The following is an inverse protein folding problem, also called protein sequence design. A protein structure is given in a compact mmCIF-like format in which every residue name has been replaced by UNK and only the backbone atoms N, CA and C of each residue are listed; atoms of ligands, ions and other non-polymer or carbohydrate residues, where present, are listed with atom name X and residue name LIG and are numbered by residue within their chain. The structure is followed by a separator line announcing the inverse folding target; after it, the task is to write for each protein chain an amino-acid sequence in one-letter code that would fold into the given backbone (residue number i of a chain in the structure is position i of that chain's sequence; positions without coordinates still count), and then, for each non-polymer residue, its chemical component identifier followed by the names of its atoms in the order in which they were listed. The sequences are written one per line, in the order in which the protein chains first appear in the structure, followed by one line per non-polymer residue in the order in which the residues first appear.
data_IF_607189245269
#
_entry.id   IF_607189245269
#
_cell.length_a   1.000
_cell.length_b   1.000
_cell.length_c   1.000
_cell.angle_alpha   90.00
_cell.angle_beta   90.00
_cell.angle_gamma   90.00
#
_symmetry.space_group_name_H-M   'P 1'
#
loop_
_entity.id
_entity.type
_entity.pdbx_description
1 polymer ?
#
# COMPACT_ATOMS: atom_id res chain seq x y z
N UNK A 1 -9.40 9.54 1.37
CA UNK A 1 -10.36 9.06 0.64
C UNK A 1 -8.93 8.71 -0.70
N UNK A 2 -9.54 8.28 -1.59
CA UNK A 2 -9.17 7.58 -2.93
C UNK A 2 -9.68 8.14 -4.27
N UNK A 3 -8.75 8.13 -5.31
CA UNK A 3 -8.94 8.37 -6.75
C UNK A 3 -7.89 7.48 -7.47
N UNK A 4 -8.16 6.83 -8.35
CA UNK A 4 -7.26 6.01 -9.36
C UNK A 4 -7.54 6.28 -10.66
N UNK A 5 -6.22 6.53 -11.34
CA UNK A 5 -6.34 6.23 -12.86
C UNK A 5 -5.52 4.76 -13.42
N UNK A 6 -6.56 4.26 -14.17
CA UNK A 6 -5.10 3.61 -15.37
C UNK A 6 -5.07 3.94 -16.77
N UNK A 7 -3.36 4.70 -16.61
CA UNK A 7 -2.89 5.45 -18.13
C UNK A 7 -2.39 4.57 -18.94
N UNK A 8 -2.12 5.21 -19.86
CA UNK A 8 -1.32 5.09 -21.25
C UNK A 8 -0.84 6.37 -21.75
N UNK A 9 0.57 6.43 -21.88
CA UNK A 9 1.21 7.40 -22.23
C UNK A 9 1.99 6.83 -23.71
N UNK A 10 1.54 6.04 -24.31
CA UNK A 10 2.29 5.39 -25.71
C UNK A 10 2.00 6.65 -26.91
N UNK A 11 0.62 7.07 -26.68
CA UNK A 11 0.54 7.99 -27.86
C UNK A 11 0.20 9.40 -27.00
N UNK A 12 0.81 10.14 -25.79
CA UNK A 12 0.58 11.04 -25.63
C UNK A 12 1.07 11.05 -24.01
N UNK A 13 1.43 12.34 -23.28
CA UNK A 13 1.86 12.48 -22.35
C UNK A 13 0.72 13.32 -21.49
N UNK A 14 0.32 12.98 -20.30
CA UNK A 14 -0.66 13.63 -19.70
C UNK A 14 -0.19 14.79 -18.88
N UNK A 15 -0.80 15.78 -18.91
CA UNK A 15 -0.78 16.69 -17.91
C UNK A 15 -1.53 16.87 -16.65
N UNK A 16 -1.12 16.86 -15.27
CA UNK A 16 -1.67 16.35 -14.19
C UNK A 16 -1.82 17.63 -13.45
N UNK A 17 -2.77 18.61 -13.34
CA UNK A 17 -2.90 19.64 -12.14
C UNK A 17 -3.67 19.05 -10.71
N UNK A 18 -2.75 19.38 -9.93
CA UNK A 18 -2.83 19.37 -8.41
C UNK A 18 -3.44 20.16 -8.00
N UNK A 19 -4.43 20.59 -7.40
CA UNK A 19 -4.55 21.19 -6.25
C UNK A 19 -3.87 22.10 -5.49
N UNK A 20 -4.09 23.43 -4.39
CA UNK A 20 -3.55 23.69 -3.29
C UNK A 20 -4.64 22.77 -2.57
N UNK A 21 -3.74 21.54 -1.38
CA UNK A 21 -4.54 20.97 -0.53
C UNK A 21 -4.48 21.28 0.91
N UNK A 22 -3.40 22.65 0.80
CA UNK A 22 -2.80 22.85 2.36
C UNK A 22 -2.50 21.84 2.81
N UNK A 23 -2.59 21.53 4.58
CA UNK A 23 -1.99 20.86 5.52
C UNK A 23 -2.55 19.73 6.24
N UNK A 24 -3.56 18.88 4.97
CA UNK A 24 -3.78 17.35 4.55
C UNK A 24 -2.91 16.67 3.98
N UNK A 25 -2.46 15.63 4.81
CA UNK A 25 -2.04 14.65 4.07
C UNK A 25 -2.59 14.29 2.93
N UNK A 26 -1.51 14.37 1.59
CA UNK A 26 -1.69 14.19 0.53
C UNK A 26 -0.83 13.65 -0.69
N UNK A 27 -0.96 12.68 -1.37
CA UNK A 27 -0.04 11.88 -2.56
C UNK A 27 -0.61 11.24 -3.58
N UNK A 28 -0.06 11.13 -4.49
CA UNK A 28 -0.22 10.85 -5.94
C UNK A 28 0.94 9.76 -5.88
N UNK A 29 0.56 8.58 -5.54
CA UNK A 29 1.50 7.59 -5.71
C UNK A 29 1.26 6.90 -7.17
N UNK A 30 2.46 6.53 -7.69
CA UNK A 30 2.47 6.03 -9.36
C UNK A 30 3.35 4.97 -9.37
N UNK A 31 2.64 4.00 -9.89
CA UNK A 31 3.45 2.71 -10.20
C UNK A 31 3.27 2.17 -11.66
N UNK A 32 4.05 1.05 -12.17
CA UNK A 32 4.60 0.71 -13.34
C UNK A 32 3.75 -0.34 -13.27
N UNK A 33 3.40 -1.04 -14.73
CA UNK A 33 3.05 -2.05 -14.94
C UNK A 33 2.57 -3.30 -14.25
N UNK A 34 4.02 -3.18 -13.46
CA UNK A 34 4.44 -4.86 -12.74
C UNK A 34 4.02 -4.16 -11.05
N UNK A 35 3.07 -3.18 -10.79
CA UNK A 35 2.65 -2.23 -9.36
C UNK A 35 4.16 -1.85 -8.69
N UNK A 36 5.08 -1.87 -9.21
CA UNK A 36 6.27 -1.09 -8.55
C UNK A 36 6.17 0.40 -8.13
N UNK A 37 6.08 0.97 -7.15
CA UNK A 37 5.93 2.39 -6.65
C UNK A 37 6.75 2.95 -7.38
N UNK A 38 7.41 3.71 -8.24
CA UNK A 38 8.45 4.09 -8.87
C UNK A 38 8.63 5.74 -8.80
N UNK A 39 7.65 6.52 -8.07
CA UNK A 39 7.48 8.01 -7.81
C UNK A 39 6.20 7.99 -6.97
N UNK A 40 6.52 9.17 -6.32
CA UNK A 40 4.71 9.89 -5.98
C UNK A 40 5.45 11.27 -5.81
N UNK A 41 3.90 12.44 -6.09
CA UNK A 41 3.88 13.43 -5.41
C UNK A 41 2.99 14.10 -4.38
N UNK A 42 3.44 14.21 -3.41
CA UNK A 42 3.12 14.33 -2.13
C UNK A 42 3.27 15.37 -1.11
N UNK A 43 2.72 16.08 -0.37
CA UNK A 43 3.29 16.98 0.84
C UNK A 43 3.99 16.52 1.57
N UNK A 44 4.15 15.68 2.10
CA UNK A 44 5.39 15.10 2.90
C UNK A 44 6.56 15.04 2.46
N UNK A 45 6.91 15.17 1.00
CA UNK A 45 8.02 15.36 0.19
C UNK A 45 8.48 16.63 -0.06
N UNK A 46 7.53 17.38 0.42
CA UNK A 46 7.31 18.98 0.12
C UNK A 46 7.20 19.05 -1.54
N UNK A 47 7.17 18.53 -2.31
CA UNK A 47 6.05 18.87 -3.37
C UNK A 47 5.23 19.88 -3.33
N UNK A 48 4.87 20.45 -4.53
CA UNK A 48 3.61 21.57 -4.61
C UNK A 48 2.74 21.22 -5.19
N UNK A 49 1.67 22.26 -5.13
CA UNK A 49 0.36 21.94 -6.22
C UNK A 49 0.92 22.46 -7.05
N UNK A 50 0.41 22.06 -8.29
CA UNK A 50 0.35 22.46 -9.71
C UNK A 50 0.45 22.00 -10.87
N UNK A 51 1.05 22.08 -12.09
CA UNK A 51 1.25 20.92 -12.80
C UNK A 51 2.00 20.10 -13.13
N UNK A 52 1.78 18.95 -13.47
CA UNK A 52 2.92 18.13 -13.48
C UNK A 52 2.57 17.18 -14.84
N UNK A 53 3.63 16.84 -15.71
CA UNK A 53 3.92 15.92 -16.83
C UNK A 53 4.17 14.57 -16.55
N UNK A 54 3.25 13.87 -16.76
CA UNK A 54 3.52 12.68 -16.98
C UNK A 54 4.00 11.83 -18.37
N UNK A 55 5.02 11.47 -18.44
CA UNK A 55 5.83 10.85 -20.16
C UNK A 55 6.11 9.32 -19.93
N UNK A 56 5.51 8.37 -20.63
CA UNK A 56 7.01 7.32 -20.62
C UNK A 56 8.26 7.64 -20.97
N UNK A 57 9.48 7.15 -20.44
CA UNK A 57 11.04 7.49 -20.47
C UNK A 57 11.82 5.87 -21.06
N UNK A 58 13.18 5.85 -21.21
CA UNK A 58 13.70 4.82 -21.59
C UNK A 58 14.90 5.06 -20.47
N UNK A 59 14.99 5.99 -19.33
CA UNK A 59 15.73 6.02 -18.29
C UNK A 59 15.59 7.32 -17.57
N UNK A 60 15.91 7.41 -16.31
CA UNK A 60 15.67 8.45 -15.59
C UNK A 60 14.58 8.51 -14.68
N UNK A 61 13.95 7.23 -14.82
CA UNK A 61 12.76 7.28 -14.29
C UNK A 61 12.61 8.06 -12.72
N UNK A 62 11.31 8.36 -12.55
CA UNK A 62 10.57 9.04 -11.54
C UNK A 62 10.20 10.22 -11.67
N UNK A 63 10.05 11.04 -10.65
CA UNK A 63 9.92 12.83 -10.80
C UNK A 63 11.40 13.10 -11.34
N UNK A 64 11.16 14.18 -12.18
CA UNK A 64 12.36 14.87 -12.40
C UNK A 64 11.37 16.40 -11.92
N UNK A 65 12.37 17.55 -11.00
CA UNK A 65 11.87 18.45 -10.22
C UNK A 65 12.18 19.43 -11.33
N UNK A 66 11.71 20.29 -12.05
CA UNK A 66 12.52 21.46 -12.83
C UNK A 66 12.05 22.75 -12.25
N UNK A 67 12.90 23.35 -11.36
CA UNK A 67 13.08 24.89 -10.70
C UNK A 67 13.10 25.89 -11.61
N UNK A 68 13.29 25.82 -13.21
CA UNK A 68 12.91 26.67 -14.01
C UNK A 68 12.14 27.03 -14.65
N UNK A 69 11.36 25.83 -15.09
CA UNK A 69 10.37 25.63 -15.96
C UNK A 69 9.28 26.64 -14.88
N UNK A 70 8.35 27.30 -15.13
CA UNK A 70 7.41 28.47 -14.20
C UNK A 70 6.07 27.44 -14.62
N UNK A 71 5.54 26.89 -15.99
CA UNK A 71 4.34 26.44 -16.64
C UNK A 71 4.29 24.77 -15.60
N UNK A 72 5.33 23.69 -15.50
CA UNK A 72 5.22 22.84 -15.15
C UNK A 72 6.24 22.50 -13.69
N UNK A 73 5.82 21.78 -12.75
CA UNK A 73 6.58 21.55 -11.06
C UNK A 73 7.53 20.98 -11.50
N UNK A 74 7.48 20.07 -11.92
CA UNK A 74 8.13 18.79 -13.05
C UNK A 74 7.88 17.79 -13.76
N UNK A 75 8.37 17.14 -13.76
CA UNK A 75 8.11 15.77 -15.04
C UNK A 75 8.42 14.21 -14.33
N UNK A 76 7.28 13.70 -14.55
CA UNK A 76 7.52 12.53 -13.65
C UNK A 76 7.75 11.21 -15.58
N UNK A 77 8.63 10.80 -14.84
CA UNK A 77 9.29 9.72 -16.25
C UNK A 77 8.66 8.21 -15.58
N UNK A 78 7.86 7.94 -16.43
CA UNK A 78 6.66 6.16 -16.37
C UNK A 78 8.27 5.41 -16.88
N UNK A 79 9.08 4.42 -16.10
CA UNK A 79 9.44 3.38 -16.91
C UNK A 79 8.27 1.78 -17.66
N UNK A 80 7.28 2.46 -17.82
CA UNK A 80 6.38 1.52 -18.81
C UNK A 80 5.69 2.41 -18.89
N UNK A 81 5.09 2.45 -20.39
CA UNK A 81 4.05 3.26 -21.27
C UNK A 81 2.96 3.00 -20.73
N UNK A 82 2.76 1.66 -19.73
CA UNK A 82 0.82 1.83 -19.33
C UNK A 82 1.59 1.93 -17.54
N UNK A 83 0.04 1.86 -17.10
CA UNK A 83 -0.20 1.77 -15.21
C UNK A 83 -0.88 2.48 -14.11
N UNK A 84 -0.59 2.78 -13.23
CA UNK A 84 -1.88 3.01 -12.62
C UNK A 84 -0.88 4.44 -11.55
N UNK A 85 -1.59 5.08 -11.45
CA UNK A 85 -1.65 5.72 -10.31
C UNK A 85 -3.20 6.09 -9.03
N UNK A 86 -2.99 6.12 -7.95
CA UNK A 86 -3.52 6.16 -6.81
C UNK A 86 -3.15 7.77 -5.86
N UNK A 87 -4.40 8.48 -5.78
CA UNK A 87 -4.77 9.30 -5.34
C UNK A 87 -5.14 9.29 -3.89
N UNK A 88 -4.03 10.12 -2.59
CA UNK A 88 -4.78 10.07 -1.48
C UNK A 88 -4.85 10.92 -0.76
N UNK A 89 -6.22 11.83 -0.61
CA UNK A 89 -6.01 12.52 0.87
C UNK A 89 -7.27 12.06 1.70
N UNK A 90 -6.37 12.65 2.80
CA UNK A 90 -6.43 11.92 4.22
C UNK A 90 -7.93 12.57 4.81
N UNK A 91 -8.80 12.08 5.38
CA UNK A 91 -10.27 12.67 6.34
C UNK A 91 -9.55 12.62 6.99
N UNK A 92 -9.99 13.84 7.84
CA UNK A 92 -9.99 14.92 9.24
C UNK A 92 -11.29 14.43 9.96
N UNK A 93 -11.30 14.23 11.15
CA UNK A 93 -12.20 14.17 12.31
C UNK A 93 -12.96 15.38 12.36
N UNK A 94 -13.86 15.60 11.27
CA UNK A 94 -14.77 17.14 11.34
C UNK A 94 -15.81 16.78 10.45
N UNK A 95 -16.79 17.58 10.80
CA UNK A 95 -18.24 17.84 10.51
C UNK A 95 -17.66 18.22 8.98
N UNK A 96 -18.48 17.81 7.86
CA UNK A 96 -18.56 18.19 6.16
C UNK A 96 -16.82 17.83 5.95
N UNK A 97 -16.12 17.21 6.41
CA UNK A 97 -14.76 16.89 5.79
C UNK A 97 -15.09 16.32 4.18
N UNK A 98 -15.68 15.36 4.35
CA UNK A 98 -16.05 14.56 2.87
C UNK A 98 -16.28 15.29 2.01
N UNK A 99 -17.07 16.23 1.90
CA UNK A 99 -17.87 17.35 1.24
C UNK A 99 -15.80 18.29 0.93
N UNK A 100 -15.51 18.69 1.99
CA UNK A 100 -14.11 19.16 1.30
C UNK A 100 -13.16 18.57 0.44
N UNK A 101 -13.00 16.85 0.87
CA UNK A 101 -12.18 16.01 0.31
C UNK A 101 -12.89 16.04 -1.30
N UNK A 102 -13.60 16.24 -1.34
CA UNK A 102 -14.91 15.97 -2.84
C UNK A 102 -14.38 17.13 -3.59
N UNK A 103 -14.39 18.66 -2.81
CA UNK A 103 -14.03 19.51 -3.63
C UNK A 103 -12.66 19.90 -4.10
N UNK A 104 -11.74 19.14 -3.46
CA UNK A 104 -10.38 19.21 -3.33
C UNK A 104 -9.99 17.61 -4.88
N UNK A 105 -10.76 16.68 -4.49
CA UNK A 105 -11.04 15.82 -5.70
C UNK A 105 -11.50 16.26 -7.15
N UNK A 106 -12.54 17.02 -6.75
CA UNK A 106 -12.81 17.39 -8.21
C UNK A 106 -12.20 18.58 -9.07
N UNK A 107 -11.38 19.22 -8.37
CA UNK A 107 -10.16 20.11 -8.56
C UNK A 107 -8.73 19.20 -9.27
N UNK A 108 -9.26 18.11 -9.11
CA UNK A 108 -7.59 17.42 -9.95
C UNK A 108 -8.03 17.38 -11.28
N UNK A 109 -7.18 17.70 -12.31
CA UNK A 109 -7.46 18.14 -13.67
C UNK A 109 -6.36 16.40 -14.47
N UNK A 110 -6.48 16.26 -16.02
CA UNK A 110 -6.08 15.58 -16.32
C UNK A 110 -6.05 15.70 -17.76
N UNK A 111 -5.29 15.99 -18.70
CA UNK A 111 -5.40 16.13 -20.05
C UNK A 111 -4.45 15.48 -20.57
N UNK A 112 -4.67 15.40 -21.69
CA UNK A 112 -3.84 14.57 -22.92
C UNK A 112 -3.23 15.96 -23.26
N UNK A 113 -1.11 15.50 -23.22
CA UNK A 113 -0.90 16.46 -23.92
C UNK A 113 0.26 15.86 -25.09
N UNK A 114 0.85 16.77 -26.26
CA UNK A 114 1.83 15.90 -26.73
C UNK A 114 2.80 15.16 -26.39
N UNK A 115 3.26 14.40 -26.99
CA UNK A 115 4.39 13.64 -26.14
C UNK A 115 5.75 14.52 -26.23
N UNK A 116 6.32 14.76 -25.76
CA UNK A 116 7.64 15.55 -25.08
C UNK A 116 9.01 14.75 -25.99
N UNK A 117 8.85 13.32 -26.80
CA UNK A 117 9.60 13.46 -27.55
C UNK A 117 9.14 11.50 -28.03
N UNK A 118 9.82 11.25 -29.19
CA UNK A 118 9.64 9.91 -30.22
C UNK A 118 8.91 8.93 -29.25
N UNK A 119 8.13 8.07 -29.22
CA UNK A 119 7.58 7.33 -28.61
C UNK A 119 7.15 6.11 -29.74
N UNK A 120 8.08 5.23 -29.53
CA UNK A 120 7.42 3.42 -30.30
C UNK A 120 6.84 2.73 -29.77
N UNK A 121 5.79 3.04 -28.99
CA UNK A 121 4.80 1.85 -28.32
C UNK A 121 3.61 1.92 -28.83
N UNK A 122 3.03 0.95 -29.02
CA UNK A 122 1.48 1.01 -29.21
C UNK A 122 0.66 1.06 -28.31
N UNK A 123 -1.00 1.69 -28.94
CA UNK A 123 -1.86 1.93 -27.81
C UNK A 123 -1.78 0.60 -26.83
N UNK A 124 -1.88 0.73 -25.49
CA UNK A 124 -3.21 -0.64 -24.94
C UNK A 124 -4.14 -0.83 -25.63
N UNK A 125 -4.39 -2.11 -26.20
CA UNK A 125 -5.66 -3.07 -26.54
C UNK A 125 -5.82 -3.44 -25.43
N UNK A 126 -6.97 -3.42 -24.84
CA UNK A 126 -8.19 -3.60 -23.49
C UNK A 126 -8.61 -5.34 -23.72
N UNK A 127 -8.68 -5.73 -25.40
CA UNK A 127 -8.79 -6.85 -25.73
C UNK A 127 -7.82 -7.93 -25.38
N UNK A 128 -6.79 -7.64 -25.30
CA UNK A 128 -5.62 -8.45 -24.28
C UNK A 128 -5.93 -9.15 -23.29
N UNK A 129 -7.19 -8.61 -22.21
CA UNK A 129 -7.49 -9.21 -21.13
C UNK A 129 -8.40 -10.51 -21.66
N UNK A 130 -9.18 -10.54 -22.14
CA UNK A 130 -10.11 -11.34 -22.75
C UNK A 130 -9.17 -12.56 -23.77
N UNK A 131 -7.90 -12.26 -24.46
CA UNK A 131 -7.39 -13.07 -25.46
C UNK A 131 -6.61 -13.60 -24.34
N UNK A 132 -5.98 -13.64 -23.44
CA UNK A 132 -4.88 -14.22 -22.77
C UNK A 132 -6.39 -15.15 -21.38
N UNK A 133 -7.20 -15.40 -21.62
CA UNK A 133 -8.38 -16.18 -20.84
C UNK A 133 -8.40 -17.01 -21.64
N UNK A 134 -8.42 -17.09 -23.16
CA UNK A 134 -8.94 -17.91 -23.92
C UNK A 134 -10.28 -18.13 -24.13
N UNK A 135 -10.21 -19.16 -25.28
CA UNK A 135 -12.06 -19.42 -24.76
C UNK A 135 -12.66 -19.76 -23.96
N UNK A 136 -13.91 -19.22 -23.69
CA UNK A 136 -15.07 -19.59 -22.71
C UNK A 136 -14.95 -21.00 -22.36
N UNK A 137 -15.35 -22.28 -23.40
CA UNK A 137 -15.13 -23.66 -22.81
C UNK A 137 -14.13 -24.31 -22.45
N UNK A 138 -12.78 -23.14 -22.15
CA UNK A 138 -11.46 -23.79 -21.98
C UNK A 138 -10.72 -23.13 -21.44
N UNK A 139 -10.92 -22.39 -20.69
CA UNK A 139 -9.98 -20.91 -20.54
C UNK A 139 -8.17 -21.49 -19.76
N UNK A 140 -7.37 -21.02 -20.00
CA UNK A 140 -6.35 -20.60 -19.50
C UNK A 140 -6.49 -20.75 -18.23
N UNK A 141 -5.18 -21.47 -17.34
CA UNK A 141 -4.78 -21.39 -15.73
C UNK A 141 -4.74 -20.42 -15.42
N UNK A 142 -5.11 -19.38 -14.55
CA UNK A 142 -4.42 -18.03 -14.07
C UNK A 142 -3.22 -17.70 -14.18
N UNK A 143 -2.40 -19.02 -13.97
CA UNK A 143 -0.90 -18.98 -14.61
C UNK A 143 -0.33 -18.73 -15.42
N UNK A 144 -0.91 -19.71 -16.54
CA UNK A 144 -0.93 -19.24 -17.94
C UNK A 144 -1.66 -17.98 -18.18
N UNK A 145 -2.53 -17.62 -18.02
CA UNK A 145 -2.87 -16.47 -18.64
C UNK A 145 -1.55 -15.09 -18.16
N UNK A 146 -1.08 -15.15 -16.55
CA UNK A 146 -0.31 -14.19 -16.24
C UNK A 146 1.09 -14.22 -17.37
N UNK A 147 1.54 -15.69 -17.52
CA UNK A 147 2.33 -15.84 -18.78
C UNK A 147 2.47 -15.41 -20.20
N UNK A 148 0.86 -15.68 -20.55
CA UNK A 148 0.31 -15.04 -22.29
C UNK A 148 0.48 -14.06 -22.11
N UNK A 149 -0.62 -12.81 -20.58
CA UNK A 149 0.09 -11.67 -20.62
C UNK A 149 1.37 -10.65 -20.52
N UNK A 150 2.51 -11.51 -19.42
CA UNK A 150 3.82 -11.04 -19.74
C UNK A 150 4.61 -11.14 -21.31
N UNK A 151 3.52 -12.30 -21.69
CA UNK A 151 4.24 -12.54 -23.36
C UNK A 151 4.21 -11.58 -24.49
N UNK A 152 2.46 -11.01 -24.09
CA UNK A 152 2.42 -9.91 -25.14
C UNK A 152 2.92 -8.79 -24.89
N UNK A 153 3.24 -7.88 -23.67
CA UNK A 153 3.68 -7.03 -22.95
C UNK A 153 4.95 -6.59 -22.53
N UNK A 154 6.05 -7.78 -22.51
CA UNK A 154 7.20 -7.66 -22.08
C UNK A 154 7.90 -7.06 -22.87
N UNK A 155 7.73 -6.87 -23.84
CA UNK A 155 8.68 -5.99 -25.02
C UNK A 155 8.36 -4.75 -24.94
N UNK A 156 7.65 -4.04 -24.25
CA UNK A 156 7.40 -2.61 -23.99
C UNK A 156 7.25 -2.18 -22.19
N UNK A 157 7.43 -3.71 -21.74
CA UNK A 157 7.33 -2.79 -20.27
C UNK A 157 8.70 -3.79 -20.04
N UNK A 158 9.74 -3.22 -20.58
CA UNK A 158 11.21 -3.65 -19.47
C UNK A 158 11.30 -3.16 -18.25
N UNK A 159 12.54 -3.99 -17.47
CA UNK A 159 12.62 -3.07 -16.24
C UNK A 159 13.41 -2.51 -16.28
N UNK A 160 12.62 -1.17 -14.95
CA UNK A 160 13.44 -0.40 -14.81
C UNK A 160 14.70 -0.38 -14.20
N UNK A 161 15.57 -1.63 -13.78
CA UNK A 161 16.50 -1.49 -13.80
C UNK A 161 17.35 -2.15 -14.86
N UNK A 162 18.01 -1.65 -15.71
CA UNK A 162 18.48 -1.56 -17.12
C UNK A 162 19.51 -2.77 -17.35
N UNK A 163 20.34 -2.76 -16.24
CA UNK A 163 21.54 -4.04 -16.15
C UNK A 163 20.61 -5.36 -15.78
N UNK A 164 19.48 -5.43 -15.29
CA UNK A 164 18.26 -6.83 -15.23
C UNK A 164 18.03 -7.20 -16.65
N UNK A 165 17.67 -6.25 -17.32
CA UNK A 165 17.18 -6.50 -18.70
C UNK A 165 17.47 -7.72 -19.39
N UNK A 166 18.89 -8.21 -19.61
CA UNK A 166 19.41 -9.02 -19.76
C UNK A 166 18.96 -10.63 -19.16
N UNK A 167 19.11 -10.57 -17.76
CA UNK A 167 19.32 -11.55 -17.66
C UNK A 167 17.24 -11.85 -17.63
N UNK A 168 16.69 -10.76 -17.22
CA UNK A 168 15.01 -11.08 -17.68
C UNK A 168 14.55 -11.68 -18.59
N UNK A 169 15.22 -11.54 -20.11
CA UNK A 169 15.01 -11.43 -20.87
C UNK A 169 15.50 -13.53 -21.63
N UNK A 170 16.42 -13.50 -20.56
CA UNK A 170 16.90 -15.10 -20.49
C UNK A 170 16.01 -15.89 -20.24
N UNK A 171 15.40 -15.53 -18.73
CA UNK A 171 14.47 -16.41 -17.94
C UNK A 171 13.28 -16.21 -18.84
N UNK A 172 12.36 -15.56 -19.20
CA UNK A 172 11.68 -15.73 -20.22
C UNK A 172 11.52 -16.20 -21.00
N UNK A 173 12.65 -16.74 -22.05
CA UNK A 173 12.80 -17.16 -23.12
C UNK A 173 12.88 -18.68 -22.44
N UNK A 174 13.72 -19.03 -21.36
CA UNK A 174 13.54 -20.34 -21.17
C UNK A 174 12.50 -20.38 -20.31
N UNK A 175 11.46 -19.57 -19.98
CA UNK A 175 10.10 -20.33 -19.41
C UNK A 175 9.21 -19.96 -20.17
N UNK A 176 9.80 -20.14 -22.03
CA UNK A 176 8.63 -20.35 -23.31
C UNK A 176 8.15 -19.27 -23.55
N UNK A 177 8.66 -17.78 -23.34
CA UNK A 177 8.46 -16.67 -23.78
C UNK A 177 9.41 -16.13 -25.19
N UNK A 178 8.58 -16.10 -25.69
CA UNK A 178 9.02 -15.55 -27.25
C UNK A 178 8.68 -14.83 -28.09
N UNK A 179 8.96 -13.50 -28.99
CA UNK A 179 7.76 -13.10 -30.35
C UNK A 179 6.66 -13.03 -29.64
N UNK A 180 6.18 -12.34 -28.09
CA UNK A 180 5.02 -11.85 -27.95
C UNK A 180 3.96 -13.21 -27.30
N UNK A 181 4.76 -14.48 -26.95
CA UNK A 181 3.89 -15.54 -27.28
C UNK A 181 4.67 -16.72 -26.09
N UNK A 182 3.73 -17.19 -25.35
CA UNK A 182 4.05 -18.01 -24.59
C UNK A 182 4.03 -18.99 -25.04
N UNK A 183 4.41 -19.92 -25.00
CA UNK A 183 4.17 -21.74 -24.98
C UNK A 183 5.42 -22.47 -23.81
N UNK A 184 4.18 -23.38 -22.85
CA UNK A 184 4.96 -23.82 -22.47
C UNK A 184 6.08 -24.68 -22.57
N UNK A 185 7.09 -24.80 -22.06
CA UNK A 185 8.54 -26.00 -22.46
C UNK A 185 7.69 -27.32 -21.66
N UNK A 186 8.14 -28.61 -23.08
CA UNK A 186 7.41 -29.42 -22.65
C UNK A 186 8.25 -30.17 -20.99
N UNK A 187 7.23 -31.26 -20.47
CA UNK A 187 8.09 -31.56 -19.52
C UNK A 187 8.09 -30.42 -17.79
N UNK A 188 7.08 -29.64 -18.14
CA UNK A 188 6.74 -28.88 -16.76
C UNK A 188 5.85 -28.42 -16.48
N UNK A 189 5.44 -28.22 -15.28
CA UNK A 189 4.29 -27.41 -14.33
C UNK A 189 3.82 -26.34 -13.97
N UNK A 190 3.33 -25.53 -14.33
CA UNK A 190 2.68 -24.44 -14.05
C UNK A 190 2.46 -24.83 -12.52
N UNK A 191 1.81 -25.49 -12.00
CA UNK A 191 1.35 -25.32 -10.76
C UNK A 191 2.81 -25.63 -9.89
N UNK A 192 3.32 -26.68 -9.90
CA UNK A 192 4.48 -26.66 -9.73
C UNK A 192 5.47 -25.15 -9.48
N UNK A 193 5.73 -24.66 -10.38
CA UNK A 193 6.34 -23.29 -10.61
C UNK A 193 5.59 -22.55 -10.03
N UNK A 194 4.19 -22.24 -9.86
CA UNK A 194 3.44 -21.05 -8.92
C UNK A 194 3.89 -21.30 -7.00
N UNK A 195 3.67 -22.99 -7.00
CA UNK A 195 4.36 -22.87 -5.53
C UNK A 195 5.70 -22.50 -5.21
N UNK A 196 6.71 -23.18 -6.23
CA UNK A 196 8.01 -22.71 -6.43
C UNK A 196 8.45 -21.19 -5.72
N UNK A 197 7.44 -20.59 -6.66
CA UNK A 197 7.32 -18.75 -6.28
C UNK A 197 7.16 -18.52 -5.23
N UNK A 198 5.86 -18.89 -4.38
CA UNK A 198 4.94 -18.95 -3.52
C UNK A 198 6.21 -19.05 -2.24
N UNK A 199 6.90 -20.25 -2.39
CA UNK A 199 7.89 -20.80 -1.35
C UNK A 199 9.21 -19.68 -1.26
N UNK A 200 9.51 -19.29 -2.26
CA UNK A 200 10.75 -18.04 -2.76
C UNK A 200 10.30 -16.89 -2.11
N UNK A 201 8.85 -16.40 -2.31
CA UNK A 201 8.59 -15.17 -2.18
C UNK A 201 8.19 -15.08 -0.41
N UNK A 202 8.27 -16.42 0.14
CA UNK A 202 7.91 -16.59 1.67
C UNK A 202 9.22 -16.38 2.34
N UNK A 203 10.37 -17.10 1.61
CA UNK A 203 11.77 -17.28 2.01
C UNK A 203 12.38 -16.11 2.73
N UNK A 204 11.78 -14.96 1.44
CA UNK A 204 12.46 -13.57 1.31
C UNK A 204 12.43 -12.86 2.65
N UNK A 205 10.83 -12.93 3.38
CA UNK A 205 11.03 -12.77 4.67
C UNK A 205 11.71 -13.44 5.95
N UNK A 206 12.03 -14.39 5.81
CA UNK A 206 13.07 -15.05 6.92
C UNK A 206 14.54 -14.63 6.74
N UNK A 207 14.78 -14.05 5.54
CA UNK A 207 15.99 -13.66 5.62
C UNK A 207 16.43 -12.46 6.09
N UNK A 208 17.31 -12.53 6.91
CA UNK A 208 18.36 -11.31 7.81
C UNK A 208 18.18 -10.15 7.11
N UNK A 209 17.75 -8.74 7.40
CA UNK A 209 17.86 -7.56 7.12
C UNK A 209 16.66 -7.02 6.59
N UNK A 210 15.52 -8.19 5.86
CA UNK A 210 14.43 -7.47 5.04
C UNK A 210 12.93 -7.14 6.05
N UNK A 211 12.94 -7.78 7.04
CA UNK A 211 12.30 -7.52 7.84
C UNK A 211 12.93 -6.57 9.40
N UNK A 212 12.20 -6.33 9.88
CA UNK A 212 12.25 -5.46 11.13
C UNK A 212 11.93 -5.82 12.30
N UNK A 213 12.61 -6.57 13.51
CA UNK A 213 11.56 -6.75 15.05
C UNK A 213 11.43 -5.05 15.61
N UNK A 214 10.18 -5.15 15.94
CA UNK A 214 10.19 -3.87 16.34
C UNK A 214 9.74 -3.79 18.08
N UNK A 215 10.09 -5.06 18.55
CA UNK A 215 9.83 -5.10 20.20
C UNK A 215 7.88 -5.40 20.20
N UNK A 216 7.81 -6.15 21.23
CA UNK A 216 6.41 -6.26 21.53
C UNK A 216 5.68 -7.29 20.76
N UNK A 217 6.10 -7.96 19.53
CA UNK A 217 5.95 -8.86 18.54
C UNK A 217 5.91 -8.27 17.50
N UNK A 218 5.78 -6.69 17.23
CA UNK A 218 5.49 -6.00 15.86
C UNK A 218 6.90 -6.34 15.03
N UNK A 219 6.30 -6.27 13.39
CA UNK A 219 7.56 -6.61 12.68
C UNK A 219 7.07 -5.37 11.84
N UNK A 220 8.32 -4.91 11.20
CA UNK A 220 8.08 -4.14 9.48
C UNK A 220 8.83 -4.57 8.34
N UNK A 221 8.73 -4.36 7.39
CA UNK A 221 9.29 -4.51 6.23
C UNK A 221 10.37 -3.26 6.32
N UNK A 222 11.82 -3.70 5.78
CA UNK A 222 12.56 -2.65 5.33
C UNK A 222 12.83 -1.75 4.33
N UNK A 223 12.99 -0.78 4.19
CA UNK A 223 12.85 0.51 2.83
C UNK A 223 13.01 -0.36 1.77
N UNK A 224 13.88 -1.51 1.46
CA UNK A 224 14.32 -2.32 0.10
C UNK A 224 13.38 -3.09 0.09
N UNK A 225 12.28 -3.15 0.41
CA UNK A 225 11.27 -4.29 -0.08
C UNK A 225 9.68 -3.79 0.31
N UNK A 226 9.64 -2.42 0.11
CA UNK A 226 8.70 -1.34 0.11
C UNK A 226 8.34 -0.51 -0.81
N UNK A 227 7.16 -0.52 -1.80
CA UNK A 227 7.11 0.55 -3.00
C UNK A 227 7.68 -0.05 -4.09
N UNK A 228 9.45 0.85 -3.93
CA UNK A 228 10.09 0.65 -5.17
C UNK A 228 10.96 -0.39 -5.17
N UNK A 229 10.56 -1.90 -5.45
CA UNK A 229 11.53 -3.23 -5.32
C UNK A 229 12.99 -2.99 -6.07
N UNK A 230 13.02 -2.10 -7.28
CA UNK A 230 14.59 -2.19 -7.58
C UNK A 230 14.48 -3.80 -8.53
N UNK A 231 15.69 -4.50 -8.07
CA UNK A 231 15.97 -5.75 -8.21
C UNK A 231 15.74 -7.07 -7.49
N UNK A 232 14.71 -6.20 -6.54
CA UNK A 232 13.73 -7.38 -5.10
C UNK A 232 12.69 -7.97 -6.29
N UNK A 233 12.34 -8.78 -7.47
CA UNK A 233 11.62 -9.65 -8.07
C UNK A 233 10.38 -10.07 -6.88
N UNK A 234 11.00 -10.80 -6.08
CA UNK A 234 10.36 -11.44 -4.76
C UNK A 234 9.45 -11.05 -3.80
N UNK A 235 10.44 -9.29 -3.78
CA UNK A 235 9.45 -8.87 -2.79
C UNK A 235 8.46 -8.02 -3.32
N UNK A 236 8.58 -7.54 -4.56
CA UNK A 236 7.88 -7.41 -5.36
C UNK A 236 6.26 -7.89 -5.87
N UNK A 237 6.79 -9.00 -5.79
CA UNK A 237 5.43 -10.84 -5.87
C UNK A 237 4.92 -10.83 -4.12
N UNK A 238 5.62 -10.78 -3.36
CA UNK A 238 5.16 -10.94 -2.13
C UNK A 238 4.19 -9.66 -1.41
N UNK A 239 4.78 -8.72 -1.80
CA UNK A 239 4.00 -7.57 -1.13
C UNK A 239 2.77 -7.33 -2.55
N UNK A 240 2.91 -7.71 -3.47
CA UNK A 240 1.56 -7.58 -4.38
C UNK A 240 0.23 -9.01 -3.82
N UNK A 241 0.94 -10.24 -3.53
CA UNK A 241 -0.06 -11.06 -3.09
C UNK A 241 -0.55 -10.47 -1.70
N UNK A 242 -0.34 -9.55 -0.48
CA UNK A 242 -1.11 -9.16 0.48
C UNK A 242 -1.54 -7.83 -0.03
N UNK A 243 -0.88 -6.75 -0.42
CA UNK A 243 -1.35 -5.57 -0.73
C UNK A 243 -0.53 -5.08 -1.50
N UNK A 244 -1.24 -5.37 -2.78
CA UNK A 244 -0.85 -4.87 -4.10
C UNK A 244 -1.04 -2.73 -4.16
N UNK A 245 0.02 -2.66 -4.71
CA UNK A 245 0.31 -1.32 -4.88
C UNK A 245 0.94 -0.70 -3.39
N UNK A 246 1.69 -1.45 -2.92
CA UNK A 246 2.28 -0.97 -1.86
C UNK A 246 3.34 0.41 -1.83
N UNK A 247 3.08 1.43 -1.14
CA UNK A 247 4.00 2.59 -1.10
C UNK A 247 5.21 2.64 -0.82
N UNK A 248 6.38 3.19 -0.97
CA UNK A 248 7.88 3.24 -0.29
C UNK A 248 7.57 3.39 1.40
N UNK A 249 8.72 3.52 1.91
CA UNK A 249 8.32 3.36 3.63
C UNK A 249 8.68 5.17 4.07
N UNK A 250 8.67 5.50 3.33
CA UNK A 250 8.32 7.46 3.16
C UNK A 250 7.58 7.38 3.63
N UNK A 251 7.04 7.43 2.81
CA UNK A 251 5.40 7.48 2.48
C UNK A 251 4.67 6.90 3.45
N UNK A 252 4.49 5.74 3.79
CA UNK A 252 4.01 4.81 4.83
C UNK A 252 4.48 3.33 5.42
N UNK A 253 4.19 3.02 6.56
CA UNK A 253 4.85 2.11 7.02
C UNK A 253 3.35 1.02 7.53
N UNK A 254 3.45 -0.08 7.70
CA UNK A 254 2.37 -1.34 7.96
C UNK A 254 2.96 -1.63 8.98
N UNK A 255 3.26 -1.49 10.33
CA UNK A 255 3.47 -2.48 11.22
C UNK A 255 2.72 -3.94 10.99
N UNK A 256 3.30 -4.92 11.57
CA UNK A 256 2.70 -6.30 11.64
C UNK A 256 2.50 -6.77 13.05
N UNK A 257 1.64 -7.31 13.22
CA UNK A 257 2.17 -8.26 15.08
C UNK A 257 1.84 -9.19 14.24
N UNK A 258 3.15 -9.89 14.93
CA UNK A 258 3.75 -11.74 14.44
C UNK A 258 4.35 -12.30 16.41
N UNK A 259 3.14 -12.45 17.16
CA UNK A 259 3.63 -12.94 18.74
C UNK A 259 4.37 -14.34 18.89
N UNK A 260 4.46 -14.83 18.12
CA UNK A 260 5.39 -15.78 17.80
C UNK A 260 6.48 -15.73 16.87
N UNK A 261 7.67 -16.54 16.95
CA UNK A 261 9.22 -16.21 15.84
C UNK A 261 8.35 -17.04 14.60
N UNK A 262 7.30 -17.02 13.97
CA UNK A 262 6.77 -17.41 13.29
C UNK A 262 7.32 -16.21 11.83
N UNK A 263 8.06 -16.15 11.31
CA UNK A 263 8.63 -15.34 10.17
C UNK A 263 7.69 -14.45 9.61
N UNK A 264 7.21 -13.42 10.01
CA UNK A 264 6.84 -12.30 9.52
C UNK A 264 5.08 -12.42 8.80
N UNK A 265 4.58 -14.07 9.39
CA UNK A 265 3.40 -14.50 9.30
C UNK A 265 2.55 -13.42 9.97
N UNK A 266 1.40 -13.02 9.26
CA UNK A 266 0.40 -12.06 10.19
C UNK A 266 -0.48 -13.32 10.66
N UNK A 267 -0.71 -13.74 12.01
CA UNK A 267 -1.26 -14.66 12.49
C UNK A 267 -3.07 -14.54 12.25
N UNK A 268 -3.58 -15.79 11.82
CA UNK A 268 -5.44 -15.23 12.52
C UNK A 268 -5.21 -14.93 13.94
N UNK A 269 -5.57 -13.75 14.32
CA UNK A 269 -6.40 -13.74 16.17
C UNK A 269 -7.82 -13.76 15.96
N UNK A 270 -7.69 -14.52 17.16
CA UNK A 270 -9.03 -14.83 17.26
C UNK A 270 -9.38 -14.63 19.39
N UNK A 271 -10.89 -13.75 19.40
CA UNK A 271 -11.09 -13.78 20.66
C UNK A 271 -12.26 -14.20 21.31
N UNK A 272 -12.45 -14.89 22.19
CA UNK A 272 -13.62 -15.25 22.94
C UNK A 272 -15.14 -14.35 22.91
N UNK A 273 -15.92 -14.57 23.56
CA UNK A 273 -16.97 -13.96 23.84
C UNK A 273 -16.97 -12.88 24.83
N UNK A 274 -15.91 -12.83 25.66
CA UNK A 274 -16.06 -12.45 26.82
C UNK A 274 -14.44 -11.75 27.14
N UNK A 275 -13.63 -12.20 25.26
CA UNK A 275 -12.00 -12.03 25.77
C UNK A 275 -12.08 -10.55 25.16
N UNK A 276 -10.83 -10.00 25.33
CA UNK A 276 -10.67 -8.30 24.83
C UNK A 276 -8.85 -8.39 24.51
N UNK A 277 -8.48 -7.86 23.54
CA UNK A 277 -7.14 -7.37 23.42
C UNK A 277 -7.08 -5.93 23.64
N UNK A 278 -6.03 -5.84 24.40
CA UNK A 278 -5.45 -4.55 25.04
C UNK A 278 -4.48 -3.94 24.46
N UNK A 279 -3.67 -2.61 23.46
CA UNK A 279 -3.10 -2.21 23.09
C UNK A 279 -2.55 -0.99 23.94
N UNK A 280 -1.22 -1.37 24.35
CA UNK A 280 -0.81 0.15 25.22
C UNK A 280 0.14 0.52 24.24
N UNK A 281 -0.32 1.83 24.61
CA UNK A 281 0.96 2.74 23.36
C UNK A 281 1.84 3.24 24.16
N UNK A 282 3.21 3.06 24.49
CA UNK A 282 4.39 3.87 25.20
C UNK A 282 4.09 5.23 24.97
N UNK A 283 3.86 5.94 24.10
CA UNK A 283 3.33 7.22 23.53
C UNK A 283 2.87 7.07 22.33
N UNK A 284 2.59 8.79 21.96
CA UNK A 284 1.78 8.83 20.72
C UNK A 284 3.25 7.98 19.50
N UNK A 285 2.47 7.39 18.45
CA UNK A 285 3.86 7.55 17.27
C UNK A 285 4.41 8.58 16.71
N UNK A 286 5.43 8.72 16.43
CA UNK A 286 6.64 9.57 15.78
C UNK A 286 6.25 9.86 14.54
N UNK A 287 5.73 11.38 13.77
CA UNK A 287 5.49 11.47 12.94
C UNK A 287 6.26 12.80 12.10
N UNK A 288 6.36 12.63 10.71
CA UNK A 288 6.68 13.31 10.16
C UNK A 288 5.74 14.80 10.20
N UNK A 289 6.17 15.88 9.70
CA UNK A 289 4.43 16.86 9.42
C UNK A 289 3.67 16.38 8.14
N UNK A 290 2.22 16.40 8.69
CA UNK A 290 1.03 16.36 7.66
C UNK A 290 1.12 14.58 7.56
N UNK A 291 1.62 13.90 8.86
CA UNK A 291 1.49 12.01 8.44
C UNK A 291 0.46 12.29 9.88
N UNK A 292 0.18 10.74 10.02
CA UNK A 292 -1.41 10.46 10.58
C UNK A 292 -1.12 8.85 10.62
N UNK A 293 -1.82 8.33 11.52
CA UNK A 293 -1.83 6.74 12.05
C UNK A 293 -3.08 6.28 12.26
N UNK A 294 -3.15 5.14 12.20
CA UNK A 294 -4.59 4.35 12.27
C UNK A 294 -4.35 2.81 13.00
N UNK A 295 -5.28 2.65 13.92
CA UNK A 295 -5.27 0.70 14.20
C UNK A 295 -6.85 0.74 13.54
N UNK A 296 -6.89 -0.19 12.50
CA UNK A 296 -7.71 -0.42 12.06
C UNK A 296 -7.90 -1.84 12.43
N UNK A 297 -9.56 -2.02 12.38
CA UNK A 297 -9.96 -3.68 12.87
C UNK A 297 -10.68 -4.24 11.73
N UNK A 298 -10.55 -5.65 11.26
CA UNK A 298 -11.07 -6.33 10.54
C UNK A 298 -11.80 -7.71 10.46
N UNK A 299 -12.68 -8.45 10.06
CA UNK A 299 -13.16 -9.46 10.53
C UNK A 299 -12.40 -10.78 9.43
N UNK A 300 -12.84 -11.98 9.82
CA UNK A 300 -11.91 -13.09 9.00
C UNK A 300 -12.41 -12.82 7.53
N UNK A 301 -13.14 -11.90 7.16
CA UNK A 301 -13.48 -12.37 5.80
C UNK A 301 -12.59 -10.37 5.26
N UNK A 302 -11.64 -9.97 5.83
CA UNK A 302 -11.01 -8.50 5.92
C UNK A 302 -11.81 -7.35 5.68
N UNK A 303 -12.92 -7.51 6.02
CA UNK A 303 -14.19 -6.19 5.76
C UNK A 303 -14.17 -5.38 7.74
N UNK A 304 -14.33 -3.88 7.46
CA UNK A 304 -15.01 -3.70 8.60
C UNK A 304 -16.12 -4.12 9.33
N UNK A 305 -16.41 -4.26 10.62
CA UNK A 305 -17.21 -4.69 11.44
C UNK A 305 -18.06 -3.29 12.04
N UNK A 306 -19.61 -3.55 11.37
CA UNK A 306 -20.65 -2.52 11.38
C UNK A 306 -20.79 -2.38 13.02
N UNK A 307 -20.79 -1.46 13.53
CA UNK A 307 -21.12 -1.21 15.02
C UNK A 307 -21.66 -0.03 15.15
N UNK A 308 -22.40 0.30 16.42
CA UNK A 308 -23.03 1.70 16.78
C UNK A 308 -22.38 3.26 16.94
N UNK A 309 -20.95 2.77 17.30
CA UNK A 309 -20.13 3.62 16.96
C UNK A 309 -19.24 4.39 15.91
N UNK A 310 -19.51 3.62 14.71
CA UNK A 310 -18.58 3.76 13.32
C UNK A 310 -17.43 3.83 14.07
N UNK A 311 -17.25 3.23 14.53
CA UNK A 311 -15.97 3.18 14.97
C UNK A 311 -14.56 1.59 14.39
N UNK A 312 -14.16 2.22 13.06
CA UNK A 312 -13.39 1.31 12.24
C UNK A 312 -12.32 1.01 11.95
N UNK A 313 -11.64 2.69 12.77
CA UNK A 313 -10.24 2.70 12.88
C UNK A 313 -10.01 3.92 14.09
N UNK A 314 -8.88 3.39 14.77
CA UNK A 314 -8.74 4.59 15.95
C UNK A 314 -7.32 5.05 15.30
N UNK A 315 -7.20 6.44 15.76
CA UNK A 315 -5.72 6.93 15.64
C UNK A 315 -5.61 8.34 15.88
N UNK A 316 -4.63 9.49 15.71
CA UNK A 316 -4.49 11.11 15.82
C UNK A 316 -5.94 11.57 15.64
N UNK A 317 -6.63 11.28 14.85
CA UNK A 317 -7.99 12.12 14.43
C UNK A 317 -8.87 11.61 15.21
N UNK A 318 -9.31 10.52 15.81
CA UNK A 318 -10.20 10.14 16.69
C UNK A 318 -9.93 10.96 17.90
N UNK A 319 -11.05 10.99 18.70
CA UNK A 319 -11.56 11.43 20.47
C UNK A 319 -10.91 10.94 21.27
N UNK A 320 -9.87 10.24 20.80
CA UNK A 320 -9.01 9.06 21.78
C UNK A 320 -8.44 9.78 23.19
N UNK A 321 -8.86 8.89 24.35
CA UNK A 321 -8.30 9.67 25.90
C UNK A 321 -7.18 9.27 26.09
N UNK A 322 -6.55 10.00 27.30
CA UNK A 322 -5.36 9.12 28.15
C UNK A 322 -6.40 8.23 29.25
N UNK A 323 -5.93 7.58 30.20
CA UNK A 323 -6.56 6.73 30.80
C UNK A 323 -7.24 7.14 32.15
N UNK A 324 -6.90 8.87 32.62
CA UNK A 324 -7.34 9.76 33.01
C UNK A 324 -8.73 10.66 32.59
N UNK A 325 -8.97 9.98 31.54
CA UNK A 325 -9.87 10.91 30.51
C UNK A 325 -9.78 12.12 29.97
N UNK A 326 -8.82 12.72 29.81
CA UNK A 326 -7.71 13.73 29.06
C UNK A 326 -7.76 13.21 27.45
N UNK A 327 -8.28 14.18 26.71
CA UNK A 327 -8.10 13.79 25.17
C UNK A 327 -6.78 14.24 24.81
N UNK A 328 -6.19 12.93 24.01
CA UNK A 328 -5.08 13.02 23.48
C UNK A 328 -4.24 13.96 22.88
N UNK A 329 -5.38 14.95 21.88
CA UNK A 329 -5.07 16.08 21.62
C UNK A 329 -4.80 16.94 22.31
N UNK A 330 -4.41 17.13 23.89
CA UNK A 330 -4.37 17.74 24.77
C UNK A 330 -3.37 17.74 25.51
N UNK A 331 -2.12 16.88 24.87
CA UNK A 331 -0.93 16.86 26.14
C UNK A 331 -0.13 16.61 24.91
N UNK A 332 1.00 16.55 25.07
CA UNK A 332 2.35 16.67 24.38
C UNK A 332 2.48 14.63 23.90
N UNK A 333 2.77 14.64 24.52
CA UNK A 333 2.61 12.38 24.68
C UNK A 333 1.93 11.82 26.13
N UNK A 334 1.95 11.24 26.15
CA UNK A 334 2.01 10.17 27.49
C UNK A 334 1.14 8.80 26.88
N UNK A 335 1.07 7.47 28.08
CA UNK A 335 0.49 6.42 27.66
C UNK A 335 -0.58 6.12 27.36
N UNK A 336 -1.17 6.13 26.52
CA UNK A 336 -2.59 5.67 26.06
C UNK A 336 -2.80 4.29 25.77
N UNK A 337 -4.39 3.66 25.47
CA UNK A 337 -4.79 2.31 25.68
C UNK A 337 -5.86 2.42 24.65
N UNK A 338 -5.98 1.21 23.60
CA UNK A 338 -6.99 0.87 22.70
C UNK A 338 -7.46 -0.56 23.24
N UNK A 339 -8.50 -0.36 23.24
CA UNK A 339 -9.27 -1.90 23.57
C UNK A 339 -9.92 -2.37 22.03
N UNK A 340 -10.27 -3.80 21.55
CA UNK A 340 -10.34 -4.53 21.11
C UNK A 340 -11.73 -5.24 21.87
N UNK A 341 -12.55 -5.24 21.87
CA UNK A 341 -13.21 -6.30 22.65
C UNK A 341 -14.69 -6.68 21.89
N UNK A 342 -15.64 -7.57 21.80
CA UNK A 342 -17.20 -7.68 20.99
C UNK A 342 -18.41 -6.89 21.41
N UNK A 343 -18.77 -6.36 20.02
CA UNK A 343 -19.35 -5.23 20.29
C UNK A 343 -20.54 -5.81 21.00
N UNK A 344 -21.28 -7.14 21.58
CA UNK A 344 -22.35 -7.10 22.42
C UNK A 344 -21.72 -6.91 24.06
N UNK A 345 -20.16 -6.90 24.08
CA UNK A 345 -20.25 -6.77 25.50
C UNK A 345 -19.60 -5.16 24.97
N UNK A 346 -20.13 -4.60 25.07
CA UNK A 346 -20.02 -3.05 25.50
C UNK A 346 -18.78 -2.37 27.05
N UNK A 347 -17.86 -2.12 27.00
CA UNK A 347 -16.79 -1.67 27.97
C UNK A 347 -17.63 -0.58 28.54
N UNK A 348 -17.09 -0.22 30.22
CA UNK A 348 -17.90 0.98 30.75
C UNK A 348 -17.29 2.20 30.01
N UNK A 349 -18.19 3.34 29.60
CA UNK A 349 -18.74 4.75 29.40
C UNK A 349 -16.87 5.35 29.13
N UNK A 350 -16.43 5.14 29.97
CA UNK A 350 -15.06 5.95 30.04
C UNK A 350 -13.47 5.30 28.68
N UNK A 351 -14.33 3.60 28.07
CA UNK A 351 -13.39 3.15 27.64
C UNK A 351 -14.09 3.50 25.77
N UNK A 352 -15.46 4.33 25.77
CA UNK A 352 -15.90 4.21 24.79
C UNK A 352 -15.30 4.73 23.46
N UNK A 353 -14.59 5.80 23.52
CA UNK A 353 -13.59 7.14 22.15
C UNK A 353 -12.71 5.60 22.11
N UNK A 354 -11.88 5.07 23.30
CA UNK A 354 -10.76 4.62 23.08
C UNK A 354 -10.89 2.44 22.43
N UNK A 355 -12.11 2.60 22.41
CA UNK A 355 -12.52 1.16 22.02
C UNK A 355 -13.20 1.18 20.43
N UNK A 356 -12.23 -0.34 19.91
CA UNK A 356 -12.73 -0.92 18.55
C UNK A 356 -13.50 -2.24 18.43
N UNK A 357 -14.97 -2.03 18.30
CA UNK A 357 -15.66 -3.22 18.71
C UNK A 357 -15.68 -4.34 17.71
N UNK A 358 -15.02 -5.35 18.13
CA UNK A 358 -15.18 -6.60 17.46
C UNK A 358 -16.77 -7.38 17.01
N UNK A 359 -16.60 -8.55 16.30
CA UNK A 359 -17.99 -8.95 15.72
C UNK A 359 -18.46 -9.76 17.13
N UNK A 360 -19.66 -9.65 17.29
CA UNK A 360 -20.43 -9.81 18.65
C UNK A 360 -20.21 -11.35 18.60
N UNK A 361 -20.29 -11.52 19.92
CA UNK A 361 -20.15 -12.81 20.33
C UNK A 361 -18.57 -13.52 20.01
N UNK A 362 -17.62 -12.54 19.82
CA UNK A 362 -16.28 -12.78 19.36
C UNK A 362 -15.97 -13.25 18.26
N UNK A 363 -14.51 -13.46 17.91
CA UNK A 363 -14.50 -14.43 16.10
C UNK A 363 -12.60 -14.26 16.17
N UNK A 364 -12.50 -15.01 14.94
CA UNK A 364 -11.30 -14.22 14.42
C UNK A 364 -11.20 -12.81 13.62
N UNK A 365 -10.33 -12.20 13.93
CA UNK A 365 -10.25 -10.43 13.86
C UNK A 365 -8.47 -10.46 12.86
N UNK A 366 -8.50 -9.46 12.39
CA UNK A 366 -7.24 -8.68 12.06
C UNK A 366 -7.42 -7.88 12.21
N UNK A 367 -6.13 -7.15 12.71
CA UNK A 367 -5.58 -5.81 12.34
C UNK A 367 -4.81 -4.89 11.91
N UNK A 368 -4.80 -3.74 11.57
CA UNK A 368 -3.50 -2.66 10.94
C UNK A 368 -3.28 -2.12 11.72
N UNK A 369 -2.34 -1.62 11.86
CA UNK A 369 -1.31 -0.66 12.22
C UNK A 369 -0.91 -0.17 11.31
N UNK A 370 -1.24 1.42 10.75
CA UNK A 370 -0.99 1.94 9.82
C UNK A 370 -0.09 3.11 10.08
N UNK A 371 0.88 3.94 9.62
CA UNK A 371 1.43 5.21 10.26
C UNK A 371 1.81 5.89 8.86
N UNK A 372 1.22 7.34 8.06
CA UNK A 372 1.52 7.31 7.01
C UNK A 372 2.64 8.99 7.84
N UNK A 373 3.67 9.02 6.80
CA UNK A 373 4.61 10.11 7.32
C UNK A 373 5.37 9.50 8.56
N UNK A 374 5.86 8.10 8.66
CA UNK A 374 6.56 7.63 10.05
C UNK A 374 8.11 8.37 9.68
N UNK A 375 8.38 8.81 11.33
CA UNK A 375 9.51 9.43 11.67
C UNK A 375 10.77 8.14 11.28
N UNK A 376 12.06 8.69 10.96
CA UNK A 376 13.18 7.89 11.15
C UNK A 376 13.03 7.03 12.31
N UNK A 377 12.63 7.30 13.21
CA UNK A 377 12.58 6.71 14.93
C UNK A 377 11.71 5.72 14.97
N UNK A 378 10.58 6.11 13.72
CA UNK A 378 9.21 4.54 13.88
C UNK A 378 10.19 3.04 13.17
N UNK A 379 10.67 4.05 11.88
CA UNK A 379 11.17 3.14 10.60
C UNK A 379 12.48 2.17 11.69
N UNK A 380 13.11 2.72 12.41
CA UNK A 380 14.22 2.15 12.51
C UNK A 380 14.34 1.41 13.63
N UNK A 381 13.33 1.25 14.21
CA UNK A 381 12.93 0.73 15.13
C UNK A 381 13.73 1.45 17.00
N UNK A 382 13.19 3.04 17.00
CA UNK A 382 13.57 3.37 18.18
C UNK A 382 12.44 3.64 18.44
N UNK A 383 11.61 4.12 18.04
CA UNK A 383 10.41 3.85 18.70
C UNK A 383 9.71 2.95 19.26
N UNK A 384 9.35 2.62 20.86
CA UNK A 384 8.57 1.34 21.55
C UNK A 384 7.53 1.05 20.86
N UNK A 385 7.14 0.01 20.38
CA UNK A 385 6.03 0.01 19.80
C UNK A 385 4.73 -0.82 20.64
N UNK A 386 3.53 -0.49 20.42
CA UNK A 386 2.46 -1.03 21.49
C UNK A 386 2.60 -2.28 21.96
N UNK A 387 2.44 -2.72 23.44
CA UNK A 387 2.12 -3.83 23.88
C UNK A 387 1.10 -4.37 23.77
N UNK A 388 0.97 -5.23 23.51
CA UNK A 388 -0.52 -5.95 23.09
C UNK A 388 -0.71 -7.26 24.21
N UNK A 389 -1.88 -7.14 25.35
CA UNK A 389 -2.48 -8.27 25.71
C UNK A 389 -3.64 -8.64 25.36
N UNK A 390 -3.54 -9.84 25.70
CA UNK A 390 -5.00 -10.62 25.55
C UNK A 390 -5.51 -10.50 27.02
N UNK A 391 -7.22 -10.37 27.30
CA UNK A 391 -7.38 -10.88 28.23
C UNK A 391 -8.74 -10.76 28.78
N UNK A 392 -9.72 -10.76 29.80
CA UNK A 392 -11.12 -10.77 30.18
C UNK A 392 -11.73 -9.44 30.11
N UNK A 393 -13.17 -9.61 28.89
CA UNK A 393 -13.73 -8.63 28.73
C UNK A 393 -13.86 -7.34 29.72
N UNK A 394 -13.78 -6.27 29.50
CA UNK A 394 -13.85 -5.21 30.91
C UNK A 394 -15.28 -4.98 30.52
N UNK A 395 -15.91 -5.22 31.86
CA UNK A 395 -17.03 -5.00 31.64
C UNK A 395 -17.42 -4.23 33.48
N UNK A 396 -18.38 -3.72 33.49
CA UNK A 396 -19.17 -2.59 34.02
C UNK A 396 -19.51 -3.23 35.55
#
# INVERSE_FOLDING_TARGET
MYSSIFYDVSQSDLMISIPEIGDRFWSFSFFDMYGNNYTSVMGLMHHKAGNYRLTFAEDNYGLQQDHSNTEEQGVIRSPTPYGVWTVRLLLKDQKDDVEKVHALQNQIKVVTVPCSHEVTVPPLDLGIFAEVVGPAESPASEAEQVLRLTAALARYNLSEVAQDRGWIAHVLEKAGIRDGVFTQPPNTSLTEAVNLANLSAKALKLTAGFVRDQGHGWYTNTPMICGNFRSFYPARYLVAMRGYLGVSSEQAIYPSYCPRGSAAEIPDVKIGPNEAIKFTFSGKPLLEPLGFWSLSLYNKDQLFIPNALEHYALGDRSDLKYPDGTPLKEREDGKFEILIQPGDVPPPKEWHSNWLPAPPGGGEVSFTFRVFGASSAMIEGKYEYPKLTFMDAITA
#
